data_IF_901900460002
#
_entry.id   IF_901900460002
#
_cell.length_a   1.000
_cell.length_b   1.000
_cell.length_c   1.000
_cell.angle_alpha   90.00
_cell.angle_beta   90.00
_cell.angle_gamma   90.00
#
_symmetry.space_group_name_H-M   'P 1'
#
loop_
_entity.id
_entity.type
_entity.pdbx_description
1 polymer ?
#
# COMPACT_ATOMS: atom_id res chain seq x y z
N UNK A 1 -9.60 -3.87 -13.67
CA UNK A 1 -8.80 -4.21 -12.25
C UNK A 1 -9.19 -5.33 -12.69
N UNK A 2 -7.41 -6.30 -11.74
CA UNK A 2 -7.84 -7.67 -11.44
C UNK A 2 -9.00 -8.41 -10.78
N UNK A 3 -9.28 -7.83 -10.02
CA UNK A 3 -10.03 -8.52 -8.83
C UNK A 3 -9.60 -9.20 -7.73
N UNK A 4 -10.80 -9.74 -7.10
CA UNK A 4 -10.48 -10.97 -6.32
C UNK A 4 -10.38 -12.21 -6.92
N UNK A 5 -9.30 -13.25 -6.81
CA UNK A 5 -8.82 -13.92 -7.35
C UNK A 5 -7.95 -15.18 -6.24
N UNK A 6 -7.44 -16.23 -6.96
CA UNK A 6 -6.51 -16.97 -6.14
C UNK A 6 -5.12 -16.51 -5.89
N UNK A 7 -5.03 -16.54 -4.82
CA UNK A 7 -3.82 -16.34 -3.97
C UNK A 7 -3.78 -14.10 -3.53
N UNK A 8 -5.13 -14.21 -3.80
CA UNK A 8 -5.37 -12.49 -3.64
C UNK A 8 -6.07 -12.29 -2.21
N UNK A 9 -5.19 -12.16 -1.39
CA UNK A 9 -6.28 -11.41 -0.13
C UNK A 9 -7.01 -10.19 -0.05
N UNK A 10 -8.00 -10.08 0.81
CA UNK A 10 -8.50 -8.47 0.44
C UNK A 10 -8.40 -7.86 2.07
N UNK A 11 -7.93 -6.91 1.53
CA UNK A 11 -6.89 -6.01 3.16
C UNK A 11 -8.13 -5.23 3.69
N UNK A 12 -9.24 -4.39 2.82
CA UNK A 12 -10.56 -3.89 3.16
C UNK A 12 -10.32 -2.55 2.10
N UNK A 13 -11.37 -1.40 2.33
CA UNK A 13 -11.49 -0.54 1.61
C UNK A 13 -10.81 0.63 2.30
N UNK A 14 -9.93 1.01 1.43
CA UNK A 14 -8.56 2.06 1.46
C UNK A 14 -9.70 3.50 1.01
N UNK A 15 -9.05 4.50 1.75
CA UNK A 15 -9.64 6.15 1.48
C UNK A 15 -8.36 6.63 0.43
N UNK A 16 -8.16 7.10 -0.58
CA UNK A 16 -7.00 7.49 -1.34
C UNK A 16 -7.18 8.89 -2.20
N UNK A 17 -6.20 9.66 -1.43
CA UNK A 17 -6.05 10.89 -1.68
C UNK A 17 -4.94 11.79 -2.28
N UNK A 18 -4.97 12.96 -2.85
CA UNK A 18 -4.01 13.49 -3.96
C UNK A 18 -3.45 15.16 -2.81
N UNK A 19 -2.46 14.56 -1.87
CA UNK A 19 -2.00 15.41 -0.94
C UNK A 19 -1.44 16.58 -1.66
N UNK A 20 -1.81 17.82 -1.64
CA UNK A 20 -1.22 19.00 -2.69
C UNK A 20 -0.04 19.94 -1.98
N UNK A 21 1.21 20.18 -2.71
CA UNK A 21 2.42 20.45 -2.13
C UNK A 21 2.08 21.77 -1.38
N UNK A 22 2.47 22.25 -0.15
CA UNK A 22 2.23 23.11 0.81
C UNK A 22 0.94 23.31 1.70
N UNK A 23 -0.19 22.10 1.44
CA UNK A 23 -0.60 22.11 2.15
C UNK A 23 -1.05 20.78 3.17
N UNK A 24 -1.52 20.88 4.20
CA UNK A 24 -1.53 20.48 5.81
C UNK A 24 -0.19 19.65 5.40
N UNK A 25 1.09 20.50 5.43
CA UNK A 25 2.37 20.13 5.95
C UNK A 25 3.36 19.46 4.58
N UNK A 26 2.37 19.04 3.41
CA UNK A 26 3.32 18.26 2.45
C UNK A 26 4.47 18.93 1.81
N UNK A 27 5.38 18.51 1.92
CA UNK A 27 6.37 18.46 0.92
C UNK A 27 6.74 19.02 -0.59
N UNK A 28 6.05 17.83 -1.13
CA UNK A 28 5.35 17.42 -2.30
C UNK A 28 4.67 17.06 -2.57
N UNK A 29 3.42 17.37 -3.80
CA UNK A 29 2.61 16.89 -4.48
C UNK A 29 2.63 15.08 -4.23
N UNK A 30 1.94 14.76 -3.97
CA UNK A 30 1.87 12.64 -3.79
C UNK A 30 0.80 12.44 -3.31
N UNK A 31 -0.04 11.18 -4.10
CA UNK A 31 -1.15 10.63 -3.10
C UNK A 31 -1.08 9.49 -1.96
N UNK A 32 -1.98 9.88 -1.18
CA UNK A 32 -2.09 8.72 0.15
C UNK A 32 -2.72 8.02 -0.11
N UNK A 33 -2.82 6.30 0.12
CA UNK A 33 -3.48 5.41 0.41
C UNK A 33 -3.53 4.78 1.88
N UNK A 34 -5.11 5.54 2.47
CA UNK A 34 -5.16 5.06 3.92
C UNK A 34 -5.84 3.86 4.58
N UNK A 35 -5.00 3.24 4.94
CA UNK A 35 -6.34 2.03 5.37
C UNK A 35 -4.88 0.97 6.77
N UNK A 36 -5.54 1.14 7.97
CA UNK A 36 -4.57 0.61 9.22
C UNK A 36 -4.11 -0.72 8.98
N UNK A 37 -4.76 -1.26 8.43
CA UNK A 37 -3.95 -2.88 8.13
C UNK A 37 -3.16 -2.77 6.62
N UNK A 38 -2.41 -1.83 6.32
CA UNK A 38 -1.45 -1.57 5.70
C UNK A 38 -0.36 -1.33 6.81
N UNK A 39 -0.51 -0.78 7.47
CA UNK A 39 0.78 -0.49 8.56
C UNK A 39 0.77 -1.81 9.08
N UNK A 40 0.77 -2.99 9.06
CA UNK A 40 1.14 -4.86 9.12
C UNK A 40 2.01 -4.87 8.08
N UNK A 41 2.39 -4.61 7.13
CA UNK A 41 2.88 -4.59 6.10
C UNK A 41 4.29 -3.73 6.40
N UNK A 42 4.14 -2.19 5.91
CA UNK A 42 4.49 -1.22 5.54
C UNK A 42 4.62 -0.30 6.83
N UNK A 43 5.86 -0.53 7.81
CA UNK A 43 6.16 0.43 8.94
C UNK A 43 5.74 2.06 9.05
N UNK A 44 5.30 2.75 9.67
CA UNK A 44 6.02 4.32 9.76
C UNK A 44 7.25 4.51 9.14
N UNK A 45 7.74 5.24 8.40
CA UNK A 45 8.66 5.73 7.91
C UNK A 45 9.62 4.63 6.98
N UNK A 46 9.18 3.79 7.04
CA UNK A 46 9.26 2.96 5.78
C UNK A 46 9.14 3.01 4.71
N UNK A 47 10.26 2.92 3.34
CA UNK A 47 9.53 3.22 2.02
C UNK A 47 9.45 1.75 1.13
N UNK A 48 8.78 2.16 0.37
CA UNK A 48 8.49 0.76 -1.18
C UNK A 48 8.57 1.31 -2.16
N UNK A 49 8.42 -0.15 -3.28
CA UNK A 49 8.64 0.45 -4.95
C UNK A 49 6.93 1.37 -4.92
N UNK A 50 6.66 1.81 -5.51
CA UNK A 50 5.16 2.02 -6.68
C UNK A 50 4.97 2.44 -8.11
N UNK A 51 4.84 1.13 -8.57
CA UNK A 51 4.32 0.95 -10.29
C UNK A 51 2.85 1.28 -10.58
N UNK A 52 2.98 1.71 -11.76
CA UNK A 52 1.34 2.24 -12.52
C UNK A 52 1.02 0.93 -12.66
N UNK A 53 -0.20 0.37 -12.97
CA UNK A 53 -0.73 -0.53 -13.80
C UNK A 53 -2.45 -0.27 -14.47
N UNK A 54 -2.69 -0.74 -15.45
CA UNK A 54 -4.39 -0.50 -15.60
C UNK A 54 -5.25 -0.83 -14.24
N UNK A 55 -5.35 0.52 -14.12
CA UNK A 55 -6.94 0.90 -13.03
C UNK A 55 -6.02 1.14 -11.81
N UNK A 56 -5.38 1.29 -11.52
CA UNK A 56 -4.40 1.98 -10.44
C UNK A 56 -2.86 1.75 -10.21
N UNK A 57 -2.71 1.47 -9.30
CA UNK A 57 -0.96 1.37 -8.94
C UNK A 57 -0.75 -0.02 -7.81
N UNK A 58 0.37 -0.78 -8.10
CA UNK A 58 0.66 -1.55 -6.83
C UNK A 58 2.29 -1.62 -6.21
N UNK A 59 2.40 -1.68 -5.18
CA UNK A 59 3.50 -1.39 -3.72
C UNK A 59 4.18 -2.80 -3.83
N UNK A 60 5.69 -2.77 -4.56
CA UNK A 60 6.68 -3.65 -4.84
C UNK A 60 7.34 -4.02 -3.21
N UNK A 61 7.01 -5.07 -2.75
CA UNK A 61 7.89 -5.20 -1.69
C UNK A 61 9.16 -5.30 -1.50
N UNK A 62 9.44 -4.86 0.00
CA UNK A 62 11.13 -5.33 0.66
C UNK A 62 10.56 -6.85 0.79
N UNK A 63 12.19 -7.58 1.28
CA UNK A 63 11.97 -8.91 1.85
C UNK A 63 11.62 -8.72 3.29
N UNK A 64 11.55 -7.31 4.10
CA UNK A 64 10.87 -7.59 5.42
C UNK A 64 9.39 -7.44 5.18
N UNK A 65 8.95 -6.37 4.10
CA UNK A 65 7.94 -6.53 4.23
C UNK A 65 6.75 -7.25 3.79
N UNK A 66 7.66 -8.37 2.74
CA UNK A 66 7.15 -9.66 2.06
C UNK A 66 6.83 -10.67 3.36
N UNK A 67 7.66 -10.82 4.26
CA UNK A 67 7.63 -11.36 5.42
C UNK A 67 6.41 -11.31 6.21
N UNK A 68 5.95 -9.90 6.38
CA UNK A 68 4.84 -9.56 7.35
C UNK A 68 3.85 -9.61 6.54
N UNK A 69 3.86 -9.31 5.12
CA UNK A 69 2.32 -9.47 4.63
C UNK A 69 2.18 -10.69 4.09
N UNK A 70 2.75 -12.50 3.74
CA UNK A 70 2.99 -13.74 4.40
C UNK A 70 2.55 -13.77 5.47
N UNK A 71 3.10 -13.12 6.88
CA UNK A 71 2.44 -13.97 7.64
C UNK A 71 1.04 -12.83 7.73
N UNK A 72 0.99 -11.74 7.96
CA UNK A 72 -0.73 -11.45 7.41
C UNK A 72 -1.63 -12.72 6.40
N UNK A 73 -1.44 -13.11 5.86
CA UNK A 73 -2.38 -13.83 4.83
C UNK A 73 -2.31 -14.87 5.18
N UNK A 74 -1.68 -15.55 6.38
CA UNK A 74 -2.27 -16.34 7.01
C UNK A 74 -0.87 -17.56 6.28
N UNK A 75 -0.27 -17.32 5.13
CA UNK A 75 1.12 -18.31 4.52
C UNK A 75 2.51 -18.43 5.68
N UNK A 76 2.19 -19.44 6.96
CA UNK A 76 3.65 -19.94 7.39
C UNK A 76 4.50 -20.11 6.56
#
# INVERSE_FOLDING_TARGET
MSGAGPGKIHLGKADVYIHLKGKSGASVTHVDIELDALNDILKPGENTYVGAKKGGVFLGLKKDMIVRAEKKAGKK
#
